data_IF_102840848318
#
_entry.id   IF_102840848318
#
_cell.length_a   1.000
_cell.length_b   1.000
_cell.length_c   1.000
_cell.angle_alpha   90.00
_cell.angle_beta   90.00
_cell.angle_gamma   90.00
#
_symmetry.space_group_name_H-M   'P 1'
#
loop_
_entity.id
_entity.type
_entity.pdbx_description
1 polymer ?
#
# COMPACT_ATOMS: atom_id res chain seq x y z
N UNK A 1 -8.77 21.50 14.74
CA UNK A 1 -8.54 23.00 14.50
C UNK A 1 -7.52 23.08 13.97
N UNK A 2 -7.59 24.00 12.77
CA UNK A 2 -6.15 24.75 11.54
C UNK A 2 -5.54 25.76 12.68
N UNK A 3 -4.50 25.63 12.15
CA UNK A 3 -3.55 27.30 12.47
C UNK A 3 -3.98 28.38 12.65
N UNK A 4 -4.85 28.71 11.48
CA UNK A 4 -5.64 29.87 11.80
C UNK A 4 -6.75 29.79 12.60
N UNK A 5 -7.41 28.18 13.17
CA UNK A 5 -8.14 28.73 13.62
C UNK A 5 -7.99 28.74 15.16
N UNK A 6 -7.07 28.18 15.95
CA UNK A 6 -6.19 28.37 16.92
C UNK A 6 -5.04 29.98 17.14
N UNK A 7 -4.49 30.52 16.25
CA UNK A 7 -4.43 31.82 16.15
C UNK A 7 -5.51 32.70 16.08
N UNK A 8 -6.70 32.46 15.72
CA UNK A 8 -7.96 33.59 15.72
C UNK A 8 -8.23 33.28 17.27
N UNK A 9 -8.11 32.23 18.20
CA UNK A 9 -8.95 31.80 19.26
C UNK A 9 -8.05 32.39 20.41
N UNK A 10 -6.58 32.49 20.27
CA UNK A 10 -5.60 32.73 21.07
C UNK A 10 -5.10 34.55 20.59
N UNK A 11 -5.34 34.94 19.57
CA UNK A 11 -5.61 36.31 19.45
C UNK A 11 -4.08 36.50 18.95
N UNK A 12 -3.31 35.12 18.67
CA UNK A 12 -2.00 35.20 17.84
C UNK A 12 -1.52 35.69 16.42
N UNK A 13 -0.99 35.41 15.65
CA UNK A 13 -0.07 35.71 14.65
C UNK A 13 -0.13 34.23 14.66
N UNK A 14 -0.54 33.66 13.19
CA UNK A 14 -0.74 32.87 13.04
C UNK A 14 0.76 32.12 12.04
N UNK A 15 1.93 32.73 12.36
CA UNK A 15 3.04 32.55 11.83
C UNK A 15 3.67 31.89 13.24
N UNK A 16 3.53 33.06 14.26
CA UNK A 16 3.67 33.04 15.48
C UNK A 16 3.40 31.30 15.77
N UNK A 17 1.80 31.03 15.76
CA UNK A 17 1.47 29.97 15.96
C UNK A 17 2.37 28.21 15.36
N UNK A 18 2.72 28.72 13.54
CA UNK A 18 3.22 27.97 13.38
C UNK A 18 4.41 27.66 13.70
N UNK A 19 5.19 28.57 14.30
CA UNK A 19 6.65 28.39 14.18
C UNK A 19 6.41 27.79 15.83
N UNK A 20 5.71 27.77 17.09
CA UNK A 20 5.67 27.32 17.97
C UNK A 20 5.51 25.70 17.36
N UNK A 21 4.63 25.64 17.04
CA UNK A 21 4.04 24.29 16.75
C UNK A 21 5.24 23.61 16.32
N UNK A 22 5.94 23.97 15.45
CA UNK A 22 7.37 23.38 14.49
C UNK A 22 8.21 23.13 15.65
N UNK A 23 8.55 24.07 16.57
CA UNK A 23 9.75 24.05 18.15
C UNK A 23 8.85 22.35 18.18
N UNK A 24 7.77 22.60 18.78
CA UNK A 24 6.68 21.59 19.87
C UNK A 24 7.63 20.43 19.03
N UNK A 25 7.16 20.32 17.72
CA UNK A 25 7.11 18.98 16.86
C UNK A 25 9.02 18.40 16.66
N UNK A 26 9.69 19.65 16.73
CA UNK A 26 11.50 19.61 16.67
C UNK A 26 11.68 19.03 18.32
N UNK A 27 11.27 19.44 18.79
CA UNK A 27 11.22 18.59 20.82
C UNK A 27 11.26 17.41 21.11
N UNK A 28 9.80 16.96 20.52
CA UNK A 28 9.12 15.50 20.79
C UNK A 28 9.90 15.20 19.88
N UNK A 29 10.14 14.87 18.33
CA UNK A 29 11.66 14.20 18.23
C UNK A 29 12.84 14.15 18.52
N UNK A 30 12.95 15.01 19.01
CA UNK A 30 14.58 15.04 19.86
C UNK A 30 14.30 14.44 20.98
N UNK A 31 13.33 14.49 21.82
CA UNK A 31 12.57 13.32 23.20
C UNK A 31 12.33 11.22 22.77
N UNK A 32 12.46 11.72 21.31
CA UNK A 32 11.45 10.25 21.19
C UNK A 32 13.29 9.92 19.77
N UNK A 33 13.79 9.82 20.14
CA UNK A 33 14.94 8.92 19.30
C UNK A 33 14.39 8.03 18.15
N UNK A 34 14.85 7.92 17.16
CA UNK A 34 14.69 6.22 16.34
C UNK A 34 15.72 5.45 16.47
N UNK A 35 14.58 4.21 17.52
CA UNK A 35 15.73 3.02 17.92
C UNK A 35 15.87 1.93 16.52
N UNK A 36 16.77 1.65 16.87
CA UNK A 36 16.92 0.44 15.55
C UNK A 36 15.81 -0.71 15.23
N UNK A 37 15.01 -0.32 13.88
CA UNK A 37 14.24 -1.01 13.45
C UNK A 37 14.30 -2.26 12.99
N UNK A 38 13.37 -3.61 13.74
CA UNK A 38 13.57 -4.84 13.41
C UNK A 38 12.53 -5.09 12.28
N UNK A 39 11.09 -4.29 11.85
CA UNK A 39 10.73 -4.52 10.81
C UNK A 39 10.37 -3.11 10.27
N UNK A 40 10.89 -2.85 8.83
CA UNK A 40 10.27 -1.52 8.05
C UNK A 40 8.87 -1.94 7.39
N UNK A 41 8.50 -1.17 7.25
CA UNK A 41 7.31 -0.67 5.55
C UNK A 41 8.13 0.60 5.14
N UNK A 42 7.88 0.24 3.89
CA UNK A 42 8.47 1.19 2.56
C UNK A 42 7.56 1.71 1.95
N UNK A 43 6.86 3.14 1.59
CA UNK A 43 5.79 3.03 0.91
C UNK A 43 6.17 5.06 0.30
N UNK A 44 5.27 5.51 -0.53
CA UNK A 44 5.59 6.65 -1.04
C UNK A 44 4.26 7.21 -0.92
N UNK A 45 4.51 8.51 -0.75
CA UNK A 45 2.87 9.68 -1.00
C UNK A 45 3.68 10.56 -1.97
N UNK A 46 2.68 11.24 -2.48
CA UNK A 46 2.35 11.96 -3.68
C UNK A 46 2.28 13.73 -2.82
N UNK A 47 2.94 14.07 -3.08
CA UNK A 47 2.57 15.92 -2.76
C UNK A 47 2.01 16.15 -4.01
N UNK A 48 1.82 16.71 -5.09
CA UNK A 48 1.26 16.97 -5.98
C UNK A 48 0.55 16.54 -7.06
N UNK A 49 0.17 16.88 -7.51
CA UNK A 49 -0.36 16.31 -8.98
C UNK A 49 0.94 16.44 -10.17
N UNK A 50 1.44 15.60 -10.71
CA UNK A 50 2.61 15.82 -11.92
C UNK A 50 3.71 15.08 -11.00
N UNK A 51 3.45 14.08 -10.15
CA UNK A 51 4.62 13.23 -10.14
C UNK A 51 5.77 13.25 -8.64
N UNK A 52 5.32 14.50 -8.41
CA UNK A 52 6.38 14.54 -6.61
C UNK A 52 6.18 13.57 -5.52
N UNK A 53 7.02 12.82 -5.62
CA UNK A 53 6.39 11.75 -4.22
C UNK A 53 7.70 11.95 -3.20
N UNK A 54 7.50 11.46 -2.50
CA UNK A 54 8.49 11.64 -1.05
C UNK A 54 8.18 10.10 -0.38
N UNK A 55 9.38 9.57 -0.08
CA UNK A 55 9.31 7.82 0.28
C UNK A 55 8.66 8.04 1.77
N UNK A 56 8.05 7.46 2.10
CA UNK A 56 8.20 6.88 4.56
C UNK A 56 8.29 5.85 4.25
N UNK A 57 9.36 5.92 5.26
CA UNK A 57 9.63 4.24 6.05
C UNK A 57 9.37 4.55 7.36
N UNK A 58 8.32 3.17 7.90
CA UNK A 58 7.92 3.00 8.73
C UNK A 58 8.68 2.01 10.55
N UNK A 59 8.75 1.71 11.03
CA UNK A 59 9.21 1.07 12.41
C UNK A 59 7.41 0.37 12.35
N UNK A 60 7.12 -1.04 11.44
CA UNK A 60 6.02 -1.62 11.94
C UNK A 60 5.88 -2.05 13.38
N UNK A 61 7.47 -2.22 14.53
CA UNK A 61 6.88 -3.04 15.31
C UNK A 61 6.34 -2.19 16.25
N UNK A 62 6.74 -0.82 16.39
CA UNK A 62 7.13 0.15 16.97
C UNK A 62 5.21 1.25 16.69
N UNK A 63 4.81 0.77 15.41
CA UNK A 63 3.84 1.53 14.50
C UNK A 63 3.70 3.26 14.51
N UNK A 64 4.88 3.53 14.00
CA UNK A 64 5.19 5.43 13.97
C UNK A 64 6.60 5.28 12.76
N UNK A 65 5.85 6.18 11.74
CA UNK A 65 7.24 6.62 10.63
C UNK A 65 8.44 6.99 11.34
N UNK A 66 9.38 6.75 10.72
CA UNK A 66 10.45 6.95 11.44
C UNK A 66 11.25 7.82 10.10
N UNK A 67 11.47 7.92 9.07
CA UNK A 67 11.86 8.69 8.14
C UNK A 67 10.88 9.07 7.03
N UNK A 68 11.23 10.48 6.59
CA UNK A 68 10.20 11.09 5.19
C UNK A 68 11.04 11.72 4.43
N UNK A 69 11.48 11.25 3.24
CA UNK A 69 12.51 12.09 2.30
C UNK A 69 12.61 11.48 1.28
N UNK A 70 13.58 11.87 0.81
CA UNK A 70 13.93 11.48 -1.07
C UNK A 70 13.57 12.88 -1.65
N UNK A 71 14.11 12.52 -3.20
CA UNK A 71 13.49 13.56 -4.19
C UNK A 71 12.05 12.92 -5.09
N UNK A 72 12.04 11.35 -5.29
CA UNK A 72 11.46 10.92 -5.97
C UNK A 72 11.27 9.83 -5.51
N UNK A 73 10.96 8.61 -6.56
CA UNK A 73 10.83 6.99 -6.48
C UNK A 73 12.09 6.22 -7.16
N UNK A 74 13.21 6.72 -6.40
CA UNK A 74 14.52 6.60 -7.17
C UNK A 74 15.61 5.42 -6.38
N UNK A 75 16.18 4.33 -6.74
CA UNK A 75 16.96 3.84 -5.88
C UNK A 75 17.88 4.78 -4.87
N UNK A 76 18.79 5.95 -5.29
CA UNK A 76 19.11 7.24 -4.59
C UNK A 76 18.53 7.96 -3.65
N UNK A 77 17.07 7.91 -4.08
CA UNK A 77 16.32 8.86 -2.80
C UNK A 77 16.01 7.82 -1.60
N UNK A 78 16.03 6.46 -1.72
CA UNK A 78 15.58 5.35 -1.24
C UNK A 78 17.01 5.07 -0.26
N UNK A 79 18.10 5.10 -0.43
CA UNK A 79 19.98 4.66 -0.02
C UNK A 79 19.76 6.04 0.69
N UNK A 80 19.28 7.14 0.30
CA UNK A 80 19.32 8.11 1.41
C UNK A 80 18.76 8.27 2.72
N UNK A 81 17.43 7.23 3.26
CA UNK A 81 16.88 6.52 4.16
C UNK A 81 18.17 5.42 4.92
N UNK A 82 18.57 4.48 4.48
CA UNK A 82 19.60 3.85 4.66
C UNK A 82 21.07 4.38 5.32
N UNK A 83 21.26 5.83 4.55
CA UNK A 83 22.62 6.29 5.37
C UNK A 83 21.86 7.46 6.30
N UNK A 84 20.82 8.18 6.37
CA UNK A 84 20.37 8.48 7.69
C UNK A 84 20.41 7.61 8.99
N UNK A 85 20.20 6.69 8.40
CA UNK A 85 19.39 5.47 9.53
C UNK A 85 21.08 4.79 10.38
N UNK A 86 22.52 4.94 9.15
CA UNK A 86 23.73 4.63 9.48
C UNK A 86 23.39 2.59 9.78
N UNK A 87 24.73 2.61 9.39
CA UNK A 87 24.84 0.80 9.05
C UNK A 87 24.69 0.04 10.48
N UNK A 88 25.15 0.61 11.72
CA UNK A 88 24.72 -0.36 12.70
C UNK A 88 23.03 -0.37 13.00
N UNK A 89 22.56 0.48 12.68
CA UNK A 89 21.13 0.26 12.64
C UNK A 89 20.32 -0.52 11.69
N UNK A 90 20.96 0.17 10.58
CA UNK A 90 20.04 -0.82 9.21
C UNK A 90 20.48 -2.22 9.35
N UNK A 91 21.61 -3.14 10.01
CA UNK A 91 21.88 -4.43 10.01
C UNK A 91 20.77 -5.13 10.96
N UNK A 92 19.93 -4.16 11.92
CA UNK A 92 19.26 -4.85 12.88
C UNK A 92 17.75 -5.00 12.14
N UNK A 93 17.71 -4.81 10.74
CA UNK A 93 16.61 -4.73 10.37
C UNK A 93 16.73 -6.23 9.46
N UNK A 94 15.52 -6.77 9.90
CA UNK A 94 15.47 -8.69 9.60
C UNK A 94 14.20 -8.35 8.22
N UNK A 95 13.36 -7.73 8.47
CA UNK A 95 12.07 -7.83 7.65
C UNK A 95 11.80 -6.37 6.91
N UNK A 96 11.97 -5.82 5.39
CA UNK A 96 11.63 -4.89 4.36
C UNK A 96 9.97 -5.01 3.98
N UNK A 97 9.47 -4.61 4.15
CA UNK A 97 7.43 -4.60 3.77
C UNK A 97 7.69 -3.62 2.10
N UNK A 98 7.53 -3.65 1.15
CA UNK A 98 7.38 -2.98 0.35
C UNK A 98 6.27 -3.19 -0.81
N UNK A 99 5.83 -1.70 -1.98
CA UNK A 99 5.77 -2.32 -2.68
C UNK A 99 6.92 -2.93 -3.98
N UNK A 100 5.95 -3.66 -5.02
CA UNK A 100 7.00 -4.18 -6.06
C UNK A 100 7.29 -3.54 -6.93
N UNK A 101 8.24 -2.42 -6.07
CA UNK A 101 8.84 -0.97 -6.77
C UNK A 101 10.24 -1.65 -6.83
N UNK A 102 11.49 -1.70 -8.13
CA UNK A 102 12.22 -2.27 -8.21
C UNK A 102 13.22 -1.85 -8.07
N UNK A 103 13.44 0.18 -7.76
CA UNK A 103 14.08 1.16 -7.02
C UNK A 103 14.22 0.53 -5.70
N UNK A 104 13.15 0.33 -5.09
CA UNK A 104 13.31 0.40 -3.61
C UNK A 104 13.87 -1.20 -3.11
N UNK A 105 13.80 -2.10 -3.72
CA UNK A 105 14.26 -3.72 -3.48
C UNK A 105 15.62 -3.59 -3.84
N UNK A 106 16.02 -2.36 -4.77
CA UNK A 106 17.37 -2.83 -5.57
C UNK A 106 18.34 -1.92 -4.06
N UNK A 107 17.92 -1.54 -3.90
CA UNK A 107 18.44 -0.39 -2.99
C UNK A 107 18.54 -1.35 -1.23
N UNK A 108 17.28 -2.04 -1.36
CA UNK A 108 17.21 -2.44 0.40
C UNK A 108 18.04 -3.62 0.09
N UNK A 109 18.46 -4.51 -0.97
CA UNK A 109 19.14 -5.57 -1.26
C UNK A 109 20.85 -5.20 -1.37
N UNK A 110 20.73 -4.00 -1.66
CA UNK A 110 22.76 -3.67 -1.55
C UNK A 110 22.60 -3.05 -0.22
N UNK A 111 21.75 -2.15 0.95
CA UNK A 111 22.19 -1.48 1.72
C UNK A 111 22.06 -2.52 3.28
N UNK A 112 20.68 -3.63 3.14
CA UNK A 112 20.59 -4.74 4.48
C UNK A 112 20.51 -6.10 3.19
N UNK A 113 21.74 -6.69 2.85
CA UNK A 113 21.02 -7.92 2.04
C UNK A 113 20.71 -9.04 2.92
N UNK A 114 20.84 -9.14 4.00
CA UNK A 114 20.26 -10.14 4.91
C UNK A 114 18.96 -10.16 5.56
N UNK A 115 18.27 -8.88 5.07
CA UNK A 115 16.93 -8.76 5.22
C UNK A 115 15.64 -9.58 4.33
N UNK A 116 15.05 -9.83 4.92
CA UNK A 116 14.01 -10.68 4.01
C UNK A 116 12.96 -9.49 3.08
N UNK A 117 12.35 -9.36 2.03
CA UNK A 117 11.90 -8.62 1.76
C UNK A 117 10.57 -9.28 1.45
N UNK A 118 9.20 -8.34 1.63
CA UNK A 118 8.01 -8.89 2.00
C UNK A 118 7.10 -7.77 1.01
N UNK A 119 6.57 -7.91 -0.27
CA UNK A 119 5.52 -7.42 -0.71
C UNK A 119 4.18 -7.04 -0.16
N UNK A 120 4.42 -5.95 0.28
CA UNK A 120 2.64 -5.49 1.03
C UNK A 120 1.49 -6.13 -0.21
N UNK A 121 0.56 -7.45 0.47
CA UNK A 121 -0.12 -7.94 0.12
C UNK A 121 -1.43 -6.97 -0.48
N UNK A 122 -1.81 -5.39 -0.24
CA UNK A 122 -2.48 -4.88 -0.67
C UNK A 122 -2.26 -4.39 -1.84
N UNK A 123 -1.17 -3.78 -2.42
CA UNK A 123 -0.61 -4.01 -3.70
C UNK A 123 -0.89 -5.11 -4.51
N UNK A 124 -0.26 -6.00 -4.16
CA UNK A 124 -0.56 -7.25 -5.03
C UNK A 124 -2.06 -7.81 -5.13
N UNK A 125 -3.01 -7.58 -4.47
CA UNK A 125 -4.65 -7.51 -4.58
C UNK A 125 -4.86 -6.41 -5.71
N UNK A 126 -4.56 -5.11 -5.16
CA UNK A 126 -5.14 -4.01 -6.24
C UNK A 126 -4.62 -4.49 -7.73
N UNK A 127 -3.62 -5.02 -8.00
CA UNK A 127 -3.09 -5.27 -9.64
C UNK A 127 -4.06 -6.42 -9.76
N UNK A 128 -4.63 -7.81 -9.02
CA UNK A 128 -5.15 -8.55 -9.51
C UNK A 128 -6.95 -7.60 -9.51
N UNK A 129 -7.06 -6.67 -8.95
CA UNK A 129 -8.19 -5.97 -9.02
C UNK A 129 -8.44 -5.01 -10.31
N UNK A 130 -7.40 -4.33 -10.62
CA UNK A 130 -6.89 -3.63 -11.87
C UNK A 130 -7.13 -4.78 -13.09
N UNK A 131 -6.62 -6.15 -12.87
CA UNK A 131 -6.70 -7.03 -14.06
C UNK A 131 -8.15 -7.33 -14.29
N UNK A 132 -9.10 -7.34 -12.98
CA UNK A 132 -10.76 -7.72 -12.99
C UNK A 132 -11.30 -6.60 -14.00
N UNK A 133 -10.77 -5.24 -13.29
CA UNK A 133 -11.71 -4.49 -14.02
C UNK A 133 -11.11 -3.86 -15.73
N UNK A 134 -10.02 -4.46 -15.99
CA UNK A 134 -9.71 -4.68 -17.34
C UNK A 134 -10.92 -5.60 -18.05
N UNK A 135 -10.94 -6.87 -17.71
CA UNK A 135 -11.64 -7.71 -17.94
C UNK A 135 -13.09 -7.24 -18.10
N UNK A 136 -13.72 -7.04 -17.61
CA UNK A 136 -14.99 -5.88 -17.36
C UNK A 136 -15.16 -4.57 -18.45
N UNK A 137 -13.76 -3.96 -18.69
CA UNK A 137 -13.99 -3.03 -19.28
C UNK A 137 -14.11 -3.57 -20.87
N UNK A 138 -13.74 -4.55 -20.89
CA UNK A 138 -13.84 -5.72 -22.62
C UNK A 138 -14.79 -6.42 -22.55
N UNK A 139 -15.33 -6.96 -21.49
CA UNK A 139 -16.84 -7.28 -21.48
C UNK A 139 -17.74 -6.14 -22.03
N UNK A 140 -17.88 -5.17 -21.20
CA UNK A 140 -18.54 -3.78 -21.36
C UNK A 140 -18.99 -3.59 -22.88
N UNK A 141 -17.14 -3.45 -23.44
CA UNK A 141 -17.35 -3.01 -24.86
C UNK A 141 -17.60 -4.13 -25.96
N UNK A 142 -17.87 -5.47 -25.65
CA UNK A 142 -18.03 -6.28 -26.92
C UNK A 142 -19.78 -6.22 -26.49
N UNK A 143 -20.33 -5.96 -25.42
CA UNK A 143 -21.75 -6.19 -25.67
C UNK A 143 -22.54 -5.05 -25.75
N UNK A 144 -23.85 -5.45 -26.16
CA UNK A 144 -24.79 -4.12 -26.82
C UNK A 144 -26.08 -4.13 -25.72
N UNK A 145 -27.40 -3.30 -25.78
CA UNK A 145 -28.20 -3.51 -25.48
C UNK A 145 -28.77 -3.84 -23.72
N UNK A 146 -29.58 -4.19 -23.31
CA UNK A 146 -29.79 -4.89 -22.02
C UNK A 146 -28.19 -5.87 -21.48
N UNK A 147 -27.79 -6.42 -22.45
CA UNK A 147 -26.67 -7.41 -21.74
C UNK A 147 -25.14 -6.24 -20.71
N UNK A 148 -25.34 -4.84 -21.50
CA UNK A 148 -24.34 -4.16 -21.37
C UNK A 148 -24.87 -3.22 -20.52
N UNK A 149 -26.46 -3.46 -20.01
CA UNK A 149 -26.76 -2.59 -18.62
C UNK A 149 -26.19 -3.07 -17.62
N UNK A 150 -26.25 -4.21 -17.95
CA UNK A 150 -25.75 -5.04 -16.55
C UNK A 150 -24.64 -4.92 -15.94
N UNK A 151 -23.38 -4.74 -16.67
CA UNK A 151 -22.09 -4.65 -16.59
C UNK A 151 -22.00 -3.12 -16.02
N UNK A 152 -22.91 -2.09 -16.75
CA UNK A 152 -22.75 -0.47 -16.01
C UNK A 152 -22.78 -0.20 -14.65
N UNK A 153 -21.72 0.43 -13.72
CA UNK A 153 -22.10 0.75 -12.94
C UNK A 153 -21.38 0.26 -11.32
N UNK A 154 -20.88 -1.54 -12.27
CA UNK A 154 -20.60 -2.77 -11.32
C UNK A 154 -19.31 -2.98 -11.32
N UNK A 155 -18.55 -1.53 -11.74
CA UNK A 155 -17.24 -1.79 -10.95
C UNK A 155 -16.68 -2.36 -9.50
N UNK A 156 -17.21 -1.39 -8.99
CA UNK A 156 -16.70 -1.72 -7.29
C UNK A 156 -18.11 -3.07 -6.35
N UNK A 157 -18.84 -3.15 -7.29
CA UNK A 157 -19.60 -4.82 -6.55
C UNK A 157 -18.24 -5.83 -7.14
N UNK A 158 -17.77 -5.89 -8.32
CA UNK A 158 -16.91 -6.81 -8.59
C UNK A 158 -15.49 -6.48 -8.19
N UNK A 159 -14.96 -6.06 -7.57
CA UNK A 159 -13.80 -5.38 -7.08
C UNK A 159 -14.09 -5.57 -5.68
N UNK A 160 -15.35 -6.03 -4.90
CA UNK A 160 -15.44 -6.19 -4.05
C UNK A 160 -15.04 -7.71 -3.45
N UNK A 161 -14.97 -7.83 -2.21
CA UNK A 161 -15.18 -9.22 -1.81
C UNK A 161 -16.51 -9.71 -0.97
N UNK A 162 -16.46 -11.45 -1.83
CA UNK A 162 -18.26 -11.24 -1.65
C UNK A 162 -19.19 -10.75 0.05
N UNK A 163 -18.23 -11.50 1.19
CA UNK A 163 -18.56 -10.98 2.43
C UNK A 163 -18.61 -9.82 2.67
N UNK A 164 -18.12 -8.97 2.15
CA UNK A 164 -17.89 -7.25 2.50
C UNK A 164 -19.31 -6.40 1.38
N UNK A 165 -20.29 -7.37 0.98
CA UNK A 165 -20.91 -6.85 0.12
C UNK A 165 -22.50 -6.90 0.58
N UNK A 166 -23.46 -5.18 0.49
CA UNK A 166 -24.49 -5.37 1.55
C UNK A 166 -25.72 -6.59 0.32
N UNK A 167 -26.59 -6.98 1.16
CA UNK A 167 -27.34 -7.56 0.36
C UNK A 167 -27.83 -7.24 -0.93
N UNK A 168 -27.91 -6.11 -0.95
CA UNK A 168 -28.71 -5.83 -2.54
C UNK A 168 -27.14 -5.73 -3.59
N UNK A 169 -26.24 -5.25 -3.06
CA UNK A 169 -24.69 -6.20 -3.45
C UNK A 169 -24.94 -7.07 -3.86
N UNK A 170 -24.98 -8.13 -3.09
CA UNK A 170 -24.93 -9.79 -3.30
C UNK A 170 -26.09 -9.92 -4.34
N UNK A 171 -27.22 -9.75 -4.68
CA UNK A 171 -28.12 -9.65 -5.51
C UNK A 171 -27.57 -9.39 -6.64
N UNK A 172 -27.11 -7.96 -6.85
CA UNK A 172 -26.52 -7.50 -7.89
C UNK A 172 -25.24 -8.08 -8.58
N UNK A 173 -24.32 -8.80 -7.66
CA UNK A 173 -23.51 -9.83 -8.07
C UNK A 173 -23.74 -11.06 -8.55
N UNK A 174 -24.88 -11.93 -7.99
CA UNK A 174 -25.17 -13.01 -8.73
C UNK A 174 -26.13 -12.61 -9.75
N UNK A 175 -26.91 -11.83 -10.30
CA UNK A 175 -27.58 -11.60 -11.50
C UNK A 175 -26.44 -11.44 -12.49
N UNK A 176 -25.35 -10.55 -12.41
CA UNK A 176 -24.55 -10.02 -13.17
C UNK A 176 -23.48 -11.82 -13.67
N UNK A 177 -23.33 -12.06 -12.13
CA UNK A 177 -22.52 -13.09 -13.37
C UNK A 177 -23.14 -14.28 -13.74
N UNK A 178 -24.35 -14.11 -13.02
CA UNK A 178 -25.47 -15.35 -13.98
C UNK A 178 -25.09 -14.65 -15.41
N UNK A 179 -25.64 -13.50 -15.40
CA UNK A 179 -25.89 -13.08 -16.95
C UNK A 179 -24.27 -12.89 -17.82
N UNK A 180 -23.25 -13.03 -17.00
CA UNK A 180 -22.07 -13.09 -18.10
C UNK A 180 -20.92 -14.09 -17.39
N UNK A 181 -20.74 -15.13 -18.20
CA UNK A 181 -20.18 -16.55 -17.86
C UNK A 181 -18.64 -16.13 -17.59
N UNK A 182 -17.72 -15.13 -18.45
CA UNK A 182 -16.69 -14.76 -18.04
C UNK A 182 -16.09 -13.68 -17.56
N UNK A 183 -16.82 -13.14 -16.94
CA UNK A 183 -17.05 -12.39 -15.94
C UNK A 183 -17.13 -12.89 -14.42
N UNK A 184 -18.19 -13.88 -14.35
CA UNK A 184 -18.37 -15.20 -13.40
C UNK A 184 -17.08 -16.16 -13.29
N UNK A 185 -16.48 -16.31 -14.36
CA UNK A 185 -14.64 -16.99 -14.00
C UNK A 185 -13.51 -16.09 -13.60
N UNK A 186 -13.55 -15.46 -13.97
CA UNK A 186 -13.06 -13.86 -13.59
C UNK A 186 -13.13 -13.69 -12.03
N UNK A 187 -14.02 -13.49 -11.91
CA UNK A 187 -14.96 -12.96 -10.57
C UNK A 187 -13.94 -14.11 -9.10
N UNK A 188 -14.62 -15.27 -9.80
CA UNK A 188 -14.41 -16.94 -8.97
C UNK A 188 -12.46 -16.85 -8.88
N UNK A 189 -12.00 -16.57 -9.78
CA UNK A 189 -10.60 -16.78 -10.00
C UNK A 189 -10.46 -15.66 -8.67
N UNK A 190 -10.70 -14.01 -8.79
CA UNK A 190 -10.44 -13.41 -7.90
C UNK A 190 -10.35 -13.83 -6.89
N UNK A 191 -11.46 -14.33 -6.40
CA UNK A 191 -11.97 -14.89 -4.98
C UNK A 191 -11.23 -15.94 -4.39
N UNK A 192 -10.56 -16.78 -5.21
CA UNK A 192 -9.92 -17.94 -5.16
C UNK A 192 -8.74 -17.67 -4.57
N UNK A 193 -7.64 -16.98 -5.15
CA UNK A 193 -6.86 -15.64 -5.39
C UNK A 193 -6.61 -15.46 -3.51
N UNK A 194 -7.24 -15.00 -3.51
CA UNK A 194 -7.49 -14.55 -1.32
C UNK A 194 -6.79 -15.38 -0.91
N UNK A 195 -6.85 -16.52 -0.99
CA UNK A 195 -6.36 -18.14 -0.32
C UNK A 195 -5.12 -18.33 -0.34
N UNK A 196 -4.45 -17.96 -1.66
CA UNK A 196 -2.61 -17.52 -1.19
C UNK A 196 -1.88 -17.48 0.24
N UNK A 197 -2.68 -16.30 1.00
CA UNK A 197 -2.43 -15.36 2.05
C UNK A 197 -2.41 -16.36 3.25
N UNK A 198 -3.22 -17.64 3.28
CA UNK A 198 -3.72 -18.48 4.24
C UNK A 198 -2.66 -19.63 4.69
N UNK A 199 -1.68 -19.85 3.38
CA UNK A 199 -0.51 -21.12 3.57
C UNK A 199 0.36 -20.21 4.55
N UNK A 200 0.78 -21.71 5.19
CA UNK A 200 1.69 -21.54 6.13
C UNK A 200 3.33 -21.92 5.69
N UNK A 201 3.13 -22.34 4.42
CA UNK A 201 4.77 -23.05 3.97
C UNK A 201 4.54 -22.31 2.53
N UNK A 202 5.72 -22.18 2.57
CA UNK A 202 5.98 -21.81 0.78
C UNK A 202 5.74 -22.38 -0.10
N UNK A 203 6.12 -23.85 -0.47
CA UNK A 203 5.57 -25.22 -0.91
C UNK A 203 4.10 -25.41 -1.76
N UNK A 204 3.56 -25.45 -0.32
CA UNK A 204 1.94 -25.15 -0.32
C UNK A 204 1.24 -24.19 -0.68
N UNK A 205 2.00 -22.82 -0.94
CA UNK A 205 1.55 -21.85 -1.64
C UNK A 205 2.10 -21.19 -2.75
N UNK A 206 3.19 -22.30 -3.23
CA UNK A 206 3.47 -22.19 -4.55
C UNK A 206 2.41 -23.31 -5.50
N UNK A 207 2.60 -24.24 -4.86
CA UNK A 207 1.73 -25.54 -5.48
C UNK A 207 -0.16 -24.62 -5.68
N UNK A 208 -0.56 -24.24 -4.61
CA UNK A 208 -1.69 -23.45 -5.17
C UNK A 208 -1.74 -22.32 -5.74
N UNK A 209 -0.39 -21.69 -5.87
CA UNK A 209 -0.66 -20.54 -7.14
C UNK A 209 -0.17 -21.25 -8.35
N UNK A 210 0.72 -22.21 -8.53
CA UNK A 210 0.53 -22.93 -10.71
C UNK A 210 -0.51 -23.67 -9.80
N UNK A 211 -1.28 -24.13 -9.74
CA UNK A 211 -2.69 -24.67 -9.55
C UNK A 211 -3.54 -23.72 -10.37
N UNK A 212 -3.30 -22.28 -9.66
CA UNK A 212 -4.90 -21.38 -9.52
C UNK A 212 -3.99 -20.90 -11.25
N UNK A 213 -2.70 -20.88 -11.84
CA UNK A 213 -2.25 -20.35 -12.65
C UNK A 213 -2.38 -21.28 -13.79
N UNK A 214 -2.49 -22.79 -13.62
CA UNK A 214 -3.09 -23.37 -14.57
C UNK A 214 -4.33 -23.48 -15.06
N UNK A 215 -5.34 -23.25 -14.23
CA UNK A 215 -6.52 -22.85 -14.34
C UNK A 215 -6.84 -21.77 -15.56
N UNK A 216 -6.06 -21.14 -15.43
CA UNK A 216 -6.20 -19.64 -16.49
C UNK A 216 -5.95 -20.01 -17.72
N UNK A 217 -5.61 -21.46 -18.27
CA UNK A 217 -5.43 -21.75 -19.80
C UNK A 217 -6.42 -21.59 -20.50
N UNK A 218 -7.43 -22.17 -20.26
CA UNK A 218 -8.65 -21.93 -21.15
C UNK A 218 -9.65 -20.77 -20.93
N UNK A 219 -9.28 -19.78 -20.08
CA UNK A 219 -10.08 -19.22 -19.71
C UNK A 219 -9.90 -18.05 -21.16
N UNK A 220 -8.75 -18.08 -21.35
CA UNK A 220 -8.55 -16.75 -22.16
C UNK A 220 -9.04 -15.37 -21.80
N UNK A 221 -8.26 -15.26 -20.16
CA UNK A 221 -8.24 -14.20 -19.38
C UNK A 221 -7.11 -13.50 -19.42
N UNK A 222 -6.50 -12.94 -20.84
CA UNK A 222 -5.19 -12.19 -21.00
C UNK A 222 -4.71 -11.16 -19.32
N UNK A 223 -5.61 -10.46 -18.78
CA UNK A 223 -5.20 -9.52 -18.03
C UNK A 223 -4.91 -10.34 -16.83
N UNK A 224 -5.53 -11.49 -16.78
CA UNK A 224 -5.04 -12.35 -15.22
C UNK A 224 -3.55 -13.30 -15.76
N UNK A 225 -3.75 -13.81 -16.66
CA UNK A 225 -2.07 -14.38 -17.21
C UNK A 225 -1.31 -13.18 -17.24
N UNK A 226 -0.90 -11.94 -17.23
CA UNK A 226 -0.61 -10.90 -17.09
C UNK A 226 0.04 -10.51 -15.72
N UNK A 227 -1.01 -10.99 -14.95
CA UNK A 227 -1.36 -10.92 -13.36
C UNK A 227 0.04 -11.99 -12.83
N UNK A 228 -0.27 -13.21 -13.88
CA UNK A 228 0.43 -14.39 -12.89
C UNK A 228 1.66 -14.37 -13.43
N UNK A 229 2.02 -13.38 -14.49
CA UNK A 229 3.66 -14.10 -14.55
C UNK A 229 4.25 -12.47 -14.14
N UNK A 230 3.57 -11.54 -13.36
CA UNK A 230 3.66 -10.40 -12.70
C UNK A 230 4.53 -11.11 -11.46
N UNK A 231 3.21 -12.01 -10.73
CA UNK A 231 3.54 -12.74 -9.58
C UNK A 231 4.63 -14.09 -9.68
N UNK A 232 5.09 -14.21 -10.87
CA UNK A 232 5.90 -15.05 -10.81
C UNK A 232 7.40 -14.43 -10.56
N UNK A 233 7.56 -13.44 -11.50
CA UNK A 233 8.61 -12.61 -11.23
C UNK A 233 8.73 -11.55 -9.95
N UNK A 234 7.92 -11.74 -9.13
CA UNK A 234 8.29 -11.46 -7.70
C UNK A 234 7.95 -12.63 -6.60
N UNK A 235 7.71 -13.64 -6.98
CA UNK A 235 7.57 -14.77 -6.31
C UNK A 235 8.02 -14.71 -4.95
N UNK A 236 9.42 -14.70 -4.68
CA UNK A 236 10.46 -14.64 -3.69
C UNK A 236 9.46 -13.53 -2.14
N UNK A 237 9.47 -12.31 -2.98
CA UNK A 237 8.69 -11.46 -1.99
C UNK A 237 7.06 -12.09 -1.58
N UNK A 238 6.54 -12.28 -2.64
CA UNK A 238 5.29 -12.53 -1.96
C UNK A 238 5.15 -14.10 -1.15
N UNK A 239 5.68 -14.96 -1.98
CA UNK A 239 6.04 -16.35 -0.49
C UNK A 239 6.52 -16.03 0.78
N UNK A 240 7.56 -15.01 0.80
CA UNK A 240 7.65 -14.70 2.21
C UNK A 240 6.58 -14.48 3.64
N UNK A 241 5.37 -14.29 2.95
CA UNK A 241 4.55 -13.58 3.69
C UNK A 241 4.48 -15.13 4.49
N UNK A 242 4.45 -16.72 3.69
CA UNK A 242 3.74 -17.95 4.10
C UNK A 242 4.97 -18.23 5.14
N UNK A 243 5.84 -17.38 5.30
CA UNK A 243 6.93 -18.07 6.54
C UNK A 243 6.36 -17.23 7.90
N UNK A 244 6.10 -18.36 9.33
CA UNK A 244 5.61 -17.48 10.35
C UNK A 244 6.14 -16.30 11.01
N UNK A 245 7.96 -15.69 10.30
CA UNK A 245 8.44 -15.00 10.71
C UNK A 245 8.48 -13.33 10.32
N UNK A 246 7.49 -14.05 8.87
CA UNK A 246 7.32 -12.98 8.23
C UNK A 246 6.08 -11.94 8.55
N UNK A 247 4.99 -12.29 9.28
CA UNK A 247 4.20 -12.03 9.28
C UNK A 247 3.71 -10.78 10.47
N UNK A 248 3.10 -9.93 9.52
CA UNK A 248 3.27 -8.54 10.25
C UNK A 248 2.22 -8.01 9.85
N UNK A 249 1.45 -6.96 10.67
CA UNK A 249 0.01 -6.20 10.04
C UNK A 249 0.20 -5.19 9.16
N UNK A 250 0.29 -5.63 7.95
CA UNK A 250 0.36 -4.74 6.99
C UNK A 250 -0.72 -3.18 7.02
N UNK A 251 -1.52 -3.57 7.76
CA UNK A 251 -2.56 -2.14 8.03
C UNK A 251 -1.97 -1.27 8.28
N UNK A 252 -1.21 -1.00 9.05
CA UNK A 252 -0.35 0.11 10.05
C UNK A 252 -0.38 1.20 8.37
N UNK A 253 0.50 0.53 7.36
CA UNK A 253 0.90 1.56 6.14
C UNK A 253 0.00 2.04 5.51
N UNK A 254 -1.21 1.09 5.28
CA UNK A 254 -2.29 1.71 4.91
C UNK A 254 -3.06 2.86 5.46
N UNK A 255 -3.39 2.76 6.98
CA UNK A 255 -3.58 3.70 7.94
C UNK A 255 -2.94 4.50 8.25
N UNK A 256 -1.67 4.62 8.01
CA UNK A 256 -0.64 6.04 7.61
C UNK A 256 -0.66 6.67 6.95
N UNK A 257 -0.78 6.19 5.55
CA UNK A 257 -1.01 6.68 4.47
C UNK A 257 -2.07 7.42 4.39
N UNK A 258 -3.16 7.11 4.90
CA UNK A 258 -4.36 7.65 4.94
C UNK A 258 -4.56 8.95 6.22
N UNK A 259 -4.24 9.03 7.14
CA UNK A 259 -3.59 10.06 7.78
C UNK A 259 -2.71 10.57 7.43
N UNK A 260 -2.00 10.57 6.11
CA UNK A 260 -1.39 11.55 5.85
C UNK A 260 -2.25 12.33 4.88
N UNK A 261 -2.89 11.89 3.79
CA UNK A 261 -4.14 12.16 3.46
C UNK A 261 -4.73 13.47 4.05
N UNK A 262 -5.07 12.70 5.11
CA UNK A 262 -5.85 14.06 6.08
C UNK A 262 -5.31 14.88 6.49
N UNK A 263 -4.07 15.36 6.77
CA UNK A 263 -3.15 15.85 7.17
C UNK A 263 -2.75 17.05 6.02
N UNK A 264 -2.80 16.52 4.77
CA UNK A 264 -2.66 17.29 3.38
C UNK A 264 -3.75 18.06 3.23
N UNK A 265 -5.36 17.11 3.34
CA UNK A 265 -6.40 17.73 3.24
C UNK A 265 -7.07 19.02 4.26
N UNK A 266 -6.63 18.84 5.15
CA UNK A 266 -7.14 19.47 6.10
C UNK A 266 -6.19 21.44 5.96
N UNK A 267 -5.06 20.65 5.33
CA UNK A 267 -4.21 22.27 5.77
C UNK A 267 -4.32 22.76 3.82
N UNK A 268 -5.29 22.05 3.22
CA UNK A 268 -5.77 22.91 1.84
C UNK A 268 -4.33 22.61 0.99
N UNK A 269 -3.46 22.18 1.21
CA UNK A 269 -1.95 21.72 0.76
C UNK A 269 -1.03 22.25 1.86
N UNK A 270 0.04 21.73 2.25
CA UNK A 270 0.69 21.79 3.03
C UNK A 270 2.55 22.36 1.62
N UNK A 271 2.39 23.84 1.31
CA UNK A 271 3.13 24.34 0.46
C UNK A 271 4.48 23.83 1.60
N UNK A 272 5.28 23.96 2.65
CA UNK A 272 5.82 24.01 3.90
C UNK A 272 6.28 22.64 3.86
N UNK A 273 7.39 22.18 3.41
CA UNK A 273 7.38 20.81 3.05
C UNK A 273 8.18 19.96 4.36
N UNK A 274 8.70 21.13 5.36
CA UNK A 274 9.39 20.51 6.60
C UNK A 274 8.31 20.31 7.03
N UNK A 275 7.42 21.28 7.27
CA UNK A 275 5.97 21.48 8.27
C UNK A 275 5.38 20.00 8.20
N UNK A 276 5.13 19.69 6.89
CA UNK A 276 4.53 18.66 6.67
C UNK A 276 5.82 17.27 7.15
N UNK A 277 6.63 17.07 6.62
CA UNK A 277 7.44 16.42 7.57
C UNK A 277 7.55 16.13 9.12
N UNK A 278 7.43 17.19 9.93
CA UNK A 278 7.11 17.28 11.10
C UNK A 278 5.41 16.67 11.60
N UNK A 279 4.98 16.73 10.90
CA UNK A 279 3.21 16.57 11.07
C UNK A 279 3.56 15.03 10.71
N UNK A 280 4.16 14.32 9.70
CA UNK A 280 3.84 13.19 9.46
C UNK A 280 4.89 12.30 10.83
N UNK A 281 6.49 13.07 10.89
CA UNK A 281 6.94 11.85 11.84
C UNK A 281 6.68 12.24 13.58
N UNK A 282 5.72 13.06 13.69
CA UNK A 282 5.24 13.01 15.28
C UNK A 282 4.01 12.32 14.82
N UNK A 283 3.10 12.42 13.96
CA UNK A 283 1.41 12.13 14.24
C UNK A 283 1.15 10.93 14.61
N UNK A 284 2.07 9.46 14.85
CA UNK A 284 2.01 8.46 16.13
C UNK A 284 2.69 8.41 17.26
N UNK A 285 3.80 9.55 17.48
CA UNK A 285 3.93 9.97 18.89
C UNK A 285 3.06 9.55 19.78
N UNK A 286 2.78 8.87 21.29
CA UNK A 286 2.21 9.17 21.60
C UNK A 286 2.57 10.84 22.71
N UNK A 287 1.30 11.11 23.14
CA UNK A 287 1.78 12.64 23.75
C UNK A 287 2.30 12.25 24.79
N UNK A 288 3.11 13.03 25.32
CA UNK A 288 3.97 13.07 26.66
C UNK A 288 3.19 13.40 27.98
#
# INVERSE_FOLDING_TARGET
MTIKDVAKELKLDWHAVKLLEKQYMQEQLRRNPVAAPRTIGIDEISLRKGHTYRIVVSDLERGRPIWYGGKDRSEESMDMFYEWLGTKKAKKIKLAVMDMWKAFEKSTKKNIPDAAILYDKFHVIRHLGEALDKIRKAEYARLSGNDRSYIKGQKYTLLSNRENLTLDGKKALKKLLKANKRLNAAYLLKESFGQLWGYQTEGWARRFFDNWKDSLKWQRLKPYEEFAKMIEKHWDGIAAYSRPENKVSLGFVEGLNNKIRVIQRRAYGLRDEEYLRLKILTTMLKEI
#
